data_IF_514593947816
#
_entry.id   IF_514593947816
#
_cell.length_a   1.000
_cell.length_b   1.000
_cell.length_c   1.000
_cell.angle_alpha   90.00
_cell.angle_beta   90.00
_cell.angle_gamma   90.00
#
_symmetry.space_group_name_H-M   'P 1'
#
loop_
_entity.id
_entity.type
_entity.pdbx_description
1 polymer ?
#
# COMPACT_ATOMS: atom_id res chain seq x y z
N UNK A 1 -18.44 7.39 29.38
CA UNK A 1 -17.32 7.99 28.57
C UNK A 1 -17.62 7.16 27.00
N UNK A 2 -17.28 8.81 26.28
CA UNK A 2 -17.70 7.75 25.10
C UNK A 2 -16.97 7.18 24.50
N UNK A 3 -17.03 6.54 22.71
CA UNK A 3 -16.46 5.39 22.38
C UNK A 3 -15.59 6.05 21.39
N UNK A 4 -13.85 5.63 21.57
CA UNK A 4 -13.17 6.57 20.89
C UNK A 4 -12.90 6.04 19.69
N UNK A 5 -13.47 6.63 18.73
CA UNK A 5 -13.43 6.18 17.50
C UNK A 5 -11.88 6.36 16.72
N UNK A 6 -11.84 5.50 15.78
CA UNK A 6 -9.82 5.58 15.02
C UNK A 6 -10.33 4.60 13.60
N UNK A 7 -9.45 5.05 12.84
CA UNK A 7 -9.70 5.08 11.41
C UNK A 7 -7.89 4.36 10.87
N UNK A 8 -7.87 3.68 9.97
CA UNK A 8 -6.39 3.36 9.90
C UNK A 8 -6.41 3.52 7.95
N UNK A 9 -6.27 4.52 7.65
CA UNK A 9 -5.87 4.57 6.22
C UNK A 9 -4.12 4.19 5.87
N UNK A 10 -3.81 3.63 4.70
CA UNK A 10 -2.71 3.09 4.02
C UNK A 10 -2.91 4.11 2.66
N UNK A 11 -1.65 4.52 2.41
CA UNK A 11 -1.47 5.21 0.92
C UNK A 11 -0.34 4.53 0.22
N UNK A 12 -1.25 3.66 -0.59
CA UNK A 12 -0.69 2.41 -1.26
C UNK A 12 -0.19 3.38 -2.60
N UNK A 13 1.20 3.37 -2.13
CA UNK A 13 2.26 3.69 -3.24
C UNK A 13 3.12 2.98 -3.47
N UNK A 14 3.92 2.61 -4.83
CA UNK A 14 4.60 1.85 -5.49
C UNK A 14 6.17 2.69 -5.29
N UNK A 15 7.46 1.42 -4.56
CA UNK A 15 8.59 2.16 -5.07
C UNK A 15 8.78 3.24 -5.72
N UNK A 16 8.21 2.83 -7.18
CA UNK A 16 8.33 4.01 -8.14
C UNK A 16 8.27 5.17 -7.74
N UNK A 17 7.25 5.73 -6.89
CA UNK A 17 6.51 6.51 -6.20
C UNK A 17 7.21 7.77 -5.72
N UNK A 18 8.53 6.79 -4.87
CA UNK A 18 9.32 7.16 -4.04
C UNK A 18 11.05 7.60 -4.60
N UNK A 19 10.84 6.54 -5.72
CA UNK A 19 11.87 6.59 -6.52
C UNK A 19 12.15 8.21 -7.05
N UNK A 20 10.60 8.72 -7.68
CA UNK A 20 10.57 9.66 -8.57
C UNK A 20 10.77 11.19 -7.88
N UNK A 21 10.09 11.14 -6.53
CA UNK A 21 10.01 12.42 -5.61
C UNK A 21 12.06 12.82 -5.24
N UNK A 22 12.58 11.25 -4.87
CA UNK A 22 13.78 11.61 -5.18
C UNK A 22 14.62 11.84 -6.13
N UNK A 23 14.06 12.09 -7.46
CA UNK A 23 14.57 11.98 -8.70
C UNK A 23 15.86 10.99 -8.54
N UNK A 24 15.31 9.76 -8.70
CA UNK A 24 16.01 8.36 -8.52
C UNK A 24 15.45 8.04 -9.73
N UNK A 25 16.25 6.76 -10.37
CA UNK A 25 15.88 5.88 -11.52
C UNK A 25 14.72 5.10 -10.89
N UNK A 26 14.05 4.41 -12.01
CA UNK A 26 12.94 3.61 -11.73
C UNK A 26 13.41 2.50 -11.04
N UNK A 27 12.54 1.48 -10.22
CA UNK A 27 12.69 0.14 -9.88
C UNK A 27 13.03 -0.54 -10.97
N UNK A 28 13.47 -1.45 -10.79
CA UNK A 28 13.69 -2.71 -11.76
C UNK A 28 12.92 -4.55 -11.00
N UNK A 29 12.25 -5.09 -11.86
CA UNK A 29 12.22 -6.49 -11.96
C UNK A 29 11.24 -6.49 -10.24
N UNK A 30 11.41 -7.28 -9.51
CA UNK A 30 10.91 -7.75 -8.11
C UNK A 30 10.23 -6.51 -7.47
N UNK A 31 11.54 -5.29 -7.25
CA UNK A 31 11.57 -3.86 -6.90
C UNK A 31 10.12 -2.98 -7.11
N UNK A 32 9.89 -3.21 -8.31
CA UNK A 32 9.07 -1.99 -9.11
C UNK A 32 7.74 -2.13 -8.88
N UNK A 33 7.28 -3.55 -7.84
CA UNK A 33 6.14 -4.34 -7.77
C UNK A 33 5.97 -4.63 -6.32
N UNK A 34 7.01 -4.73 -5.34
CA UNK A 34 7.31 -5.09 -4.00
C UNK A 34 6.20 -4.56 -2.83
N UNK A 35 5.46 -3.67 -3.80
CA UNK A 35 4.37 -3.24 -1.95
C UNK A 35 3.63 -3.54 -2.16
N UNK A 36 2.55 -4.26 -3.79
CA UNK A 36 1.20 -4.69 -4.02
C UNK A 36 1.96 -6.23 -3.85
N UNK A 37 2.86 -6.66 -4.10
CA UNK A 37 3.11 -8.07 -4.10
C UNK A 37 3.54 -8.57 -3.05
N UNK A 38 4.30 -7.60 -2.08
CA UNK A 38 5.06 -7.98 -0.50
C UNK A 38 4.23 -7.64 0.73
N UNK A 39 3.88 -6.18 0.65
CA UNK A 39 3.73 -4.94 2.04
C UNK A 39 1.97 -5.25 1.96
N UNK A 40 1.15 -5.23 0.75
CA UNK A 40 -0.05 -5.43 1.01
C UNK A 40 -0.91 -6.75 1.44
N UNK A 41 -0.08 -8.57 1.30
CA UNK A 41 -0.54 -9.15 2.05
C UNK A 41 -0.07 -9.39 3.76
N UNK A 42 1.06 -8.32 3.81
CA UNK A 42 1.55 -8.14 4.87
C UNK A 42 0.19 -7.35 6.11
N UNK A 43 -0.01 -6.14 5.38
CA UNK A 43 -1.12 -5.92 5.97
C UNK A 43 -2.40 -6.01 6.25
N UNK A 44 -3.18 -6.94 4.85
CA UNK A 44 -3.95 -8.08 5.27
C UNK A 44 -4.04 -8.75 6.41
N UNK A 45 -2.73 -9.22 6.51
CA UNK A 45 -2.60 -10.25 7.85
C UNK A 45 -2.76 -9.59 9.17
N UNK A 46 -2.36 -8.40 8.76
CA UNK A 46 -1.75 -7.31 10.16
C UNK A 46 -3.73 -6.96 10.56
N UNK A 47 -4.19 -6.63 9.72
CA UNK A 47 -5.30 -5.85 9.89
C UNK A 47 -6.44 -6.96 10.37
N UNK A 48 -6.40 -8.25 9.66
CA UNK A 48 -6.99 -9.56 10.17
C UNK A 48 -7.01 -10.20 11.62
N UNK A 49 -5.64 -9.96 11.73
CA UNK A 49 -5.14 -10.21 13.38
C UNK A 49 -5.55 -9.59 14.43
N UNK A 50 -5.50 -8.13 13.64
CA UNK A 50 -6.25 -6.89 14.95
C UNK A 50 -7.51 -6.81 15.08
N UNK A 51 -8.36 -7.85 13.74
CA UNK A 51 -10.19 -7.61 13.19
C UNK A 51 -10.20 -6.47 13.45
N UNK A 52 -9.55 -5.19 12.42
CA UNK A 52 -9.86 -3.66 12.42
C UNK A 52 -9.72 -3.93 10.77
N UNK A 53 -11.21 -2.72 10.28
CA UNK A 53 -11.23 -2.52 9.03
C UNK A 53 -9.91 -1.61 8.60
N UNK A 54 -9.54 -1.66 7.55
CA UNK A 54 -8.19 -0.29 7.40
C UNK A 54 -8.96 0.23 5.38
N UNK A 55 -8.65 1.03 5.11
CA UNK A 55 -9.10 1.66 3.79
C UNK A 55 -7.58 2.62 2.90
N UNK A 56 -7.44 1.31 1.82
CA UNK A 56 -6.30 1.57 0.78
C UNK A 56 -6.47 2.99 -0.13
N UNK A 57 -5.78 3.96 -0.33
CA UNK A 57 -5.69 5.38 -1.27
C UNK A 57 -4.52 4.54 -2.04
N UNK A 58 -5.22 4.14 -3.29
CA UNK A 58 -4.17 3.53 -4.69
C UNK A 58 -4.04 4.86 -5.53
N UNK A 59 -3.20 4.63 -5.73
CA UNK A 59 -2.38 5.13 -7.41
C UNK A 59 -3.24 4.80 -8.54
N UNK A 60 -4.01 5.89 -9.04
CA UNK A 60 -5.53 5.47 -9.94
C UNK A 60 -4.85 4.85 -11.48
N UNK A 61 -3.14 4.79 -11.33
CA UNK A 61 -2.63 4.13 -12.56
C UNK A 61 -2.58 2.54 -12.39
N UNK A 62 -2.97 2.19 -10.86
CA UNK A 62 -2.31 1.02 -10.60
C UNK A 62 -3.73 0.18 -10.54
N UNK A 63 -4.89 0.99 -10.40
CA UNK A 63 -5.90 0.19 -10.29
C UNK A 63 -6.66 -0.66 -11.09
N UNK A 64 -6.15 -0.70 -12.34
CA UNK A 64 -6.38 -1.95 -13.61
C UNK A 64 -5.40 -2.66 -13.65
N UNK A 65 -4.25 -2.99 -12.97
CA UNK A 65 -3.15 -3.93 -13.05
C UNK A 65 -3.88 -5.00 -12.24
N UNK A 66 -4.20 -6.05 -13.03
CA UNK A 66 -3.97 -7.80 -12.51
C UNK A 66 -3.10 -7.98 -11.70
N UNK A 67 -1.91 -7.14 -11.94
CA UNK A 67 -0.71 -7.30 -11.40
C UNK A 67 -0.18 -7.30 -10.06
N UNK A 68 -1.12 -5.95 -9.80
CA UNK A 68 -1.32 -5.25 -8.69
C UNK A 68 -2.02 -6.32 -7.68
#
# INVERSE_FOLDING_TARGET
MGERLAALSVDLDEIGCYAAIHGLPPPSGDAARAIYRRAVPRFERLFDALGVPATFFVIGTDVDDENA
#
